data_IF_354001203378
#
_entry.id   IF_354001203378
#
_cell.length_a   1.000
_cell.length_b   1.000
_cell.length_c   1.000
_cell.angle_alpha   90.00
_cell.angle_beta   90.00
_cell.angle_gamma   90.00
#
_symmetry.space_group_name_H-M   'P 1'
#
loop_
_entity.id
_entity.type
_entity.pdbx_description
1 polymer ?
#
# COMPACT_ATOMS: atom_id res chain seq x y z
N UNK A 1 79.93 47.20 6.18
CA UNK A 1 80.21 45.80 7.32
C UNK A 1 78.97 44.98 7.68
N UNK A 2 78.46 44.03 7.66
CA UNK A 2 77.74 43.58 7.64
C UNK A 2 76.33 43.93 8.84
N UNK A 3 74.96 43.99 8.52
CA UNK A 3 74.23 42.98 7.86
C UNK A 3 73.47 42.07 9.10
N UNK A 4 72.07 41.69 9.16
CA UNK A 4 71.52 41.05 9.28
C UNK A 4 70.43 41.54 10.95
N UNK A 5 69.39 41.13 10.90
CA UNK A 5 68.00 40.61 10.13
C UNK A 5 66.99 41.02 10.50
N UNK A 6 65.58 40.85 9.53
CA UNK A 6 64.15 41.38 10.15
C UNK A 6 63.88 39.85 10.42
N UNK A 7 62.29 39.92 11.21
CA UNK A 7 61.64 38.86 11.49
C UNK A 7 60.11 39.88 11.33
N UNK A 8 59.50 39.34 10.16
CA UNK A 8 57.93 39.96 9.80
C UNK A 8 57.44 38.92 10.67
N UNK A 9 56.38 39.27 11.45
CA UNK A 9 55.51 38.15 11.50
C UNK A 9 54.25 38.33 10.65
N UNK A 10 54.06 37.30 9.37
CA UNK A 10 53.18 37.03 8.80
C UNK A 10 51.96 36.24 9.14
N UNK A 11 50.65 37.04 9.41
CA UNK A 11 49.61 36.51 9.99
C UNK A 11 48.90 35.63 9.21
N UNK A 12 48.70 33.81 9.14
CA UNK A 12 47.95 33.14 8.12
C UNK A 12 46.59 33.38 8.35
N UNK A 13 45.79 34.54 7.28
CA UNK A 13 44.28 34.24 7.50
C UNK A 13 43.97 33.03 6.91
N UNK A 14 43.32 31.77 7.25
CA UNK A 14 43.22 31.10 6.70
C UNK A 14 41.64 31.78 6.30
N UNK A 15 41.13 31.35 4.68
CA UNK A 15 40.44 31.55 3.70
C UNK A 15 39.59 30.13 3.80
N UNK A 16 38.60 29.91 4.71
CA UNK A 16 37.63 28.99 4.84
C UNK A 16 36.82 29.32 3.39
N UNK A 17 37.22 28.54 2.50
CA UNK A 17 35.94 28.74 1.28
C UNK A 17 34.94 28.27 2.15
N UNK A 18 33.98 29.24 2.15
CA UNK A 18 32.70 28.80 2.51
C UNK A 18 32.32 28.38 0.82
N UNK A 19 32.00 26.67 0.82
CA UNK A 19 31.53 25.83 -0.46
C UNK A 19 29.68 26.54 0.24
N UNK A 20 29.32 27.48 -0.66
CA UNK A 20 27.82 27.80 -0.89
C UNK A 20 27.29 26.90 -1.77
N UNK A 21 26.39 26.07 -0.62
CA UNK A 21 25.75 24.66 -1.38
C UNK A 21 25.01 25.64 -2.03
N UNK A 22 24.33 25.55 -3.61
CA UNK A 22 23.54 25.84 -4.46
C UNK A 22 22.38 26.55 -4.03
N UNK A 23 21.95 27.42 -3.48
CA UNK A 23 20.32 27.79 -3.04
C UNK A 23 19.88 26.61 -3.56
N UNK A 24 18.68 26.07 -2.46
CA UNK A 24 17.87 25.41 -2.80
C UNK A 24 16.69 25.93 -3.83
N UNK A 25 16.57 25.86 -4.89
CA UNK A 25 15.59 26.40 -5.88
C UNK A 25 14.25 25.99 -5.38
N UNK A 26 13.76 26.42 -4.45
CA UNK A 26 12.20 25.51 -3.97
C UNK A 26 11.59 25.34 -5.20
N UNK A 27 10.73 23.89 -4.42
CA UNK A 27 10.50 22.59 -5.09
C UNK A 27 9.26 23.79 -5.75
N UNK A 28 9.29 23.39 -7.04
CA UNK A 28 7.93 24.20 -7.68
C UNK A 28 6.99 22.94 -7.34
N UNK A 29 5.38 23.37 -6.79
CA UNK A 29 4.79 22.59 -6.07
C UNK A 29 3.17 22.82 -7.37
N UNK A 30 2.80 21.55 -8.25
CA UNK A 30 1.74 21.34 -8.64
C UNK A 30 0.79 20.50 -8.59
N UNK A 31 -0.87 21.11 -8.09
CA UNK A 31 -1.61 20.53 -7.35
C UNK A 31 -2.96 20.08 -8.74
N UNK A 32 -3.48 18.86 -8.81
CA UNK A 32 -4.29 17.93 -9.41
C UNK A 32 -5.12 17.91 -8.58
N UNK A 33 -6.81 18.36 -8.89
CA UNK A 33 -7.70 17.44 -8.37
C UNK A 33 -8.64 16.62 -9.03
N UNK A 34 -9.84 15.72 -7.92
CA UNK A 34 -10.47 14.95 -9.04
C UNK A 34 -11.64 16.26 -9.66
N UNK A 35 -12.14 16.36 -10.68
CA UNK A 35 -13.39 16.93 -10.47
C UNK A 35 -14.42 16.80 -10.53
N UNK A 36 -15.42 17.70 -10.26
CA UNK A 36 -16.86 17.43 -9.78
C UNK A 36 -17.60 16.22 -8.78
N UNK A 37 -16.27 15.70 -7.77
CA UNK A 37 -16.82 14.86 -6.86
C UNK A 37 -17.00 15.14 -5.62
N UNK A 38 -17.81 16.79 -5.55
CA UNK A 38 -17.50 17.35 -4.13
C UNK A 38 -18.15 16.26 -2.89
N UNK A 39 -17.82 15.63 -1.47
CA UNK A 39 -18.16 15.12 -0.77
C UNK A 39 -17.94 13.79 -0.81
N UNK A 40 -17.10 13.19 -1.79
CA UNK A 40 -15.89 12.15 -1.55
C UNK A 40 -15.27 11.87 -0.74
N UNK A 41 -14.46 10.69 -0.20
CA UNK A 41 -13.52 10.99 0.50
C UNK A 41 -12.28 10.89 -0.13
N UNK A 42 -11.48 11.59 0.02
CA UNK A 42 -10.58 12.04 -0.79
C UNK A 42 -8.87 11.53 -0.21
N UNK A 43 -8.41 10.98 -1.02
CA UNK A 43 -6.82 10.57 -1.13
C UNK A 43 -6.22 11.73 -1.04
N UNK A 44 -5.26 12.13 -0.03
CA UNK A 44 -4.23 12.69 -0.36
C UNK A 44 -2.81 12.54 -0.60
N UNK A 45 -2.51 12.63 -1.78
CA UNK A 45 -0.95 12.06 -2.49
C UNK A 45 0.01 12.86 -2.75
N UNK A 46 1.01 12.78 -2.64
CA UNK A 46 2.04 13.23 -2.80
C UNK A 46 3.02 12.55 -3.76
N UNK A 47 3.70 12.99 -4.68
CA UNK A 47 4.19 12.73 -6.40
C UNK A 47 5.21 13.32 -6.37
N UNK A 48 6.66 12.52 -5.68
CA UNK A 48 7.82 13.05 -6.00
C UNK A 48 8.57 12.91 -7.37
N UNK A 49 8.60 13.99 -7.93
CA UNK A 49 9.72 14.07 -8.94
C UNK A 49 11.29 14.16 -8.69
N UNK A 50 11.91 12.91 -9.11
CA UNK A 50 13.64 13.32 -8.87
C UNK A 50 14.45 13.43 -10.08
N UNK A 51 14.95 14.46 -10.00
CA UNK A 51 15.96 14.81 -11.11
C UNK A 51 16.94 14.25 -11.80
N UNK A 52 18.00 13.91 -10.00
CA UNK A 52 19.22 12.59 -11.03
C UNK A 52 18.71 11.32 -10.08
N UNK A 53 19.42 10.13 -10.41
CA UNK A 53 19.49 8.89 -10.62
C UNK A 53 20.75 9.15 -9.66
N UNK A 54 21.44 7.65 -8.62
CA UNK A 54 22.61 7.31 -8.49
C UNK A 54 23.43 7.63 -9.48
N UNK A 55 23.03 6.87 -10.24
CA UNK A 55 24.01 6.61 -11.39
C UNK A 55 23.98 7.89 -12.77
N UNK A 56 23.72 9.26 -12.12
CA UNK A 56 24.22 10.49 -12.76
C UNK A 56 23.16 10.66 -13.87
N UNK A 57 21.89 10.00 -13.65
CA UNK A 57 20.69 9.82 -15.33
C UNK A 57 19.97 11.32 -14.99
N UNK A 58 19.61 12.41 -15.18
CA UNK A 58 18.61 13.20 -15.26
C UNK A 58 17.49 13.08 -16.06
N UNK A 59 15.83 13.34 -15.49
CA UNK A 59 14.57 13.69 -16.07
C UNK A 59 14.40 14.54 -17.26
N UNK A 60 14.32 14.86 -18.78
CA UNK A 60 14.67 15.53 -19.08
C UNK A 60 12.97 16.55 -18.98
N UNK A 61 12.78 17.68 -19.30
CA UNK A 61 11.43 18.87 -19.26
C UNK A 61 10.76 18.01 -20.56
N UNK A 62 10.38 16.87 -21.02
CA UNK A 62 9.48 16.22 -21.42
C UNK A 62 8.75 15.44 -20.50
N UNK A 63 9.73 14.58 -19.93
CA UNK A 63 9.57 13.75 -19.06
C UNK A 63 8.24 14.01 -17.76
N UNK A 64 8.88 15.41 -17.13
CA UNK A 64 8.40 16.13 -16.44
C UNK A 64 7.06 16.45 -17.18
N UNK A 65 6.76 17.12 -18.31
CA UNK A 65 5.86 17.36 -18.66
C UNK A 65 4.64 16.57 -18.60
N UNK A 66 5.10 15.47 -18.88
CA UNK A 66 4.58 13.82 -19.01
C UNK A 66 3.85 13.46 -17.73
N UNK A 67 4.68 13.45 -16.34
CA UNK A 67 4.56 13.44 -15.40
C UNK A 67 3.27 13.60 -14.59
N UNK A 68 3.43 15.31 -14.91
CA UNK A 68 2.00 16.51 -14.56
C UNK A 68 1.00 16.15 -15.31
N UNK A 69 1.03 15.58 -16.92
CA UNK A 69 -0.47 15.16 -17.15
C UNK A 69 -0.79 13.68 -17.00
N UNK A 70 0.47 12.95 -16.63
CA UNK A 70 -0.46 11.66 -15.96
C UNK A 70 -1.20 11.68 -14.52
N UNK A 71 -0.23 13.00 -13.72
CA UNK A 71 -1.28 13.34 -12.48
C UNK A 71 -2.96 13.84 -12.87
N UNK A 72 -2.64 14.59 -13.86
CA UNK A 72 -3.79 15.30 -14.05
C UNK A 72 -5.21 14.21 -14.49
N UNK A 73 -4.44 13.40 -16.00
CA UNK A 73 -5.29 11.97 -16.59
C UNK A 73 -5.39 11.23 -14.73
N UNK A 74 -4.95 10.74 -14.22
CA UNK A 74 -5.05 10.16 -13.03
C UNK A 74 -6.00 10.77 -12.08
N UNK A 75 -5.84 12.05 -11.64
CA UNK A 75 -6.82 12.37 -10.66
C UNK A 75 -8.24 12.81 -11.72
N UNK A 76 -8.43 12.62 -12.99
CA UNK A 76 -9.74 12.07 -13.58
C UNK A 76 -10.36 11.36 -13.60
N UNK A 77 -9.67 10.00 -14.07
CA UNK A 77 -9.86 8.92 -14.40
C UNK A 77 -10.38 8.66 -12.90
N UNK A 78 -9.68 8.79 -11.62
CA UNK A 78 -10.19 7.96 -10.21
C UNK A 78 -11.83 8.56 -10.20
N UNK A 79 -12.30 9.80 -10.61
CA UNK A 79 -13.18 10.03 -10.79
C UNK A 79 -14.69 10.20 -11.87
N UNK A 80 -14.19 9.82 -12.75
CA UNK A 80 -15.00 9.00 -14.13
C UNK A 80 -15.11 7.80 -13.50
N UNK A 81 -13.69 6.46 -13.23
CA UNK A 81 -14.03 5.31 -13.05
C UNK A 81 -14.81 4.82 -11.92
N UNK A 82 -14.50 5.87 -10.82
CA UNK A 82 -14.81 5.46 -9.34
C UNK A 82 -16.22 6.26 -8.95
N UNK A 83 -17.14 6.75 -10.40
CA UNK A 83 -18.14 7.29 -10.27
C UNK A 83 -18.55 8.21 -9.40
N UNK A 84 -17.57 8.95 -9.05
CA UNK A 84 -17.48 10.12 -7.66
C UNK A 84 -17.86 9.44 -6.52
N UNK A 85 -17.61 7.90 -6.08
CA UNK A 85 -17.48 7.41 -4.91
C UNK A 85 -15.87 7.90 -4.36
N UNK A 86 -15.06 8.33 -4.67
CA UNK A 86 -13.89 8.66 -4.20
C UNK A 86 -13.55 9.84 -4.85
N UNK A 87 -12.43 10.59 -4.56
CA UNK A 87 -11.72 11.57 -5.11
C UNK A 87 -9.99 11.58 -4.71
N UNK A 88 -9.34 11.84 -5.88
CA UNK A 88 -8.14 12.56 -5.12
C UNK A 88 -7.17 13.84 -5.17
N UNK A 89 -6.53 14.19 -4.27
CA UNK A 89 -5.83 15.51 -4.52
C UNK A 89 -4.65 14.88 -4.59
N UNK A 90 -3.69 14.96 -5.91
CA UNK A 90 -2.77 14.84 -6.39
C UNK A 90 -1.30 16.08 -5.93
N UNK A 91 -0.25 15.97 -4.89
CA UNK A 91 0.25 17.05 -4.94
C UNK A 91 1.67 16.75 -5.62
N UNK A 92 2.28 17.10 -6.45
CA UNK A 92 3.13 16.85 -7.73
C UNK A 92 4.28 18.01 -7.37
N UNK A 93 5.51 17.31 -6.40
CA UNK A 93 6.90 17.85 -5.85
C UNK A 93 7.76 17.73 -6.93
N UNK A 94 8.52 18.86 -7.27
CA UNK A 94 9.80 18.49 -7.66
C UNK A 94 11.06 18.74 -6.32
N UNK A 95 11.37 17.56 -6.39
CA UNK A 95 12.55 17.27 -5.13
C UNK A 95 14.02 18.17 -5.25
N UNK A 96 13.97 18.24 -6.50
CA UNK A 96 15.47 19.29 -6.78
C UNK A 96 16.83 18.40 -6.81
N UNK A 97 16.21 16.76 -6.14
CA UNK A 97 17.58 16.17 -5.27
C UNK A 97 17.77 15.05 -6.55
N UNK A 98 18.98 14.57 -5.93
CA UNK A 98 18.94 12.85 -6.39
C UNK A 98 17.91 11.68 -5.17
N UNK A 99 17.28 11.01 -5.55
CA UNK A 99 16.65 10.03 -5.86
C UNK A 99 17.97 8.75 -4.66
N UNK A 100 17.47 8.38 -3.61
CA UNK A 100 17.67 7.17 -2.63
C UNK A 100 16.34 6.37 -2.34
N UNK A 101 16.87 5.20 -2.29
CA UNK A 101 15.93 4.16 -1.54
C UNK A 101 15.43 4.68 -0.09
N UNK A 102 16.61 5.16 0.41
CA UNK A 102 16.57 5.57 2.06
C UNK A 102 15.57 6.69 1.66
N UNK A 103 15.31 7.54 1.04
CA UNK A 103 14.28 8.64 1.13
C UNK A 103 12.91 8.03 0.62
N UNK A 104 13.13 6.95 0.53
CA UNK A 104 11.11 6.30 0.41
C UNK A 104 10.44 5.82 1.84
N UNK A 105 10.17 7.22 2.06
CA UNK A 105 9.01 7.35 3.68
C UNK A 105 8.07 8.41 2.93
N UNK A 106 6.93 7.59 3.78
CA UNK A 106 5.28 8.50 3.24
C UNK A 106 5.88 9.60 3.64
N UNK A 107 4.95 10.42 3.25
CA UNK A 107 4.95 12.21 3.72
C UNK A 107 4.32 12.25 4.67
N UNK A 108 4.04 12.87 6.30
CA UNK A 108 3.13 13.07 6.92
C UNK A 108 1.83 13.34 6.49
N UNK A 109 0.56 13.02 6.54
CA UNK A 109 -0.16 13.76 6.21
C UNK A 109 -0.55 13.63 4.73
N UNK A 110 -0.54 12.44 4.51
CA UNK A 110 -0.54 11.83 3.32
C UNK A 110 -0.72 10.33 2.81
N UNK A 111 -1.82 10.07 2.57
CA UNK A 111 -2.59 8.91 2.51
C UNK A 111 -1.28 7.85 1.51
N UNK A 112 -1.06 8.60 0.42
CA UNK A 112 0.51 7.87 -0.55
C UNK A 112 1.33 8.97 -0.87
N UNK A 113 2.24 8.03 -1.01
CA UNK A 113 3.05 8.95 -2.19
C UNK A 113 3.80 7.98 -3.22
N UNK A 114 3.87 8.98 -3.93
CA UNK A 114 4.36 8.16 -5.38
C UNK A 114 5.84 9.04 -5.97
N UNK A 115 6.00 8.46 -6.41
CA UNK A 115 8.07 8.57 -7.04
C UNK A 115 8.62 8.01 -8.18
N UNK A 116 8.70 9.68 -8.40
CA UNK A 116 9.30 9.00 -10.19
C UNK A 116 10.47 9.30 -10.13
N UNK A 117 11.81 8.57 -10.85
CA UNK A 117 13.19 9.04 -10.80
C UNK A 117 13.36 8.54 -12.16
N UNK A 118 14.73 9.07 -12.36
CA UNK A 118 15.79 9.39 -13.75
C UNK A 118 15.72 7.88 -14.92
N UNK A 119 15.08 6.45 -13.95
CA UNK A 119 15.86 5.30 -14.48
C UNK A 119 15.17 4.95 -15.52
N UNK A 120 15.53 4.94 -16.96
CA UNK A 120 15.01 3.92 -17.85
C UNK A 120 15.72 2.49 -17.73
N UNK A 121 14.88 1.58 -17.72
CA UNK A 121 15.18 0.58 -17.56
C UNK A 121 13.85 -0.15 -16.48
N UNK A 122 13.57 -1.62 -15.64
CA UNK A 122 12.72 -2.14 -15.65
C UNK A 122 11.66 -2.13 -14.62
N UNK A 123 12.06 -0.87 -13.55
CA UNK A 123 11.04 -0.25 -12.84
C UNK A 123 11.76 1.46 -12.89
N UNK A 124 10.39 2.82 -13.65
CA UNK A 124 11.44 3.75 -13.59
C UNK A 124 10.30 4.52 -12.29
N UNK A 125 9.43 4.10 -11.62
CA UNK A 125 8.21 4.48 -10.74
C UNK A 125 8.35 3.67 -9.48
N UNK A 126 7.97 4.03 -8.04
CA UNK A 126 7.21 3.24 -7.49
C UNK A 126 6.02 3.85 -6.66
N UNK A 127 5.13 3.37 -5.46
CA UNK A 127 4.06 4.00 -4.75
C UNK A 127 4.26 3.58 -3.44
N UNK A 128 4.10 4.67 -2.15
CA UNK A 128 4.04 3.53 -1.12
C UNK A 128 2.73 4.08 -0.23
N UNK A 129 1.88 3.61 0.67
CA UNK A 129 1.27 4.23 1.52
C UNK A 129 1.69 3.53 3.05
N UNK A 130 0.98 3.87 3.96
CA UNK A 130 1.26 3.10 5.35
C UNK A 130 1.29 1.67 5.26
N UNK A 131 0.62 0.84 4.64
CA UNK A 131 0.06 -0.51 4.41
C UNK A 131 0.76 -1.32 3.46
N UNK A 132 1.63 -0.69 2.30
CA UNK A 132 2.07 -1.48 1.20
C UNK A 132 3.12 -0.67 0.52
N UNK A 133 3.57 -0.95 -0.27
CA UNK A 133 4.81 -0.70 -1.62
C UNK A 133 4.50 -1.38 -2.77
N UNK A 134 4.14 -0.51 -3.79
CA UNK A 134 3.70 -1.17 -4.94
C UNK A 134 5.32 -0.66 -5.48
N UNK A 135 5.80 -1.24 -6.33
CA UNK A 135 6.48 -1.26 -8.03
C UNK A 135 5.71 -1.55 -8.96
N UNK A 136 6.52 -0.78 -9.95
CA UNK A 136 5.62 -0.05 -10.88
C UNK A 136 6.84 -0.97 -12.05
N UNK A 137 6.30 -2.12 -12.87
CA UNK A 137 7.35 -2.37 -13.75
C UNK A 137 7.09 -2.06 -14.92
N UNK A 138 8.06 -1.45 -15.58
CA UNK A 138 8.24 -0.85 -16.56
C UNK A 138 8.81 -1.81 -18.07
N UNK A 139 7.58 -2.67 -18.84
CA UNK A 139 8.13 -3.54 -19.86
C UNK A 139 9.45 -3.15 -20.70
N UNK A 140 10.25 -4.32 -20.45
CA UNK A 140 11.43 -4.12 -21.34
C UNK A 140 11.09 -3.46 -23.48
N UNK A 141 12.02 -2.76 -23.41
CA UNK A 141 11.53 -2.18 -25.33
C UNK A 141 9.95 -1.61 -24.95
N UNK A 142 8.99 -1.19 -23.66
CA UNK A 142 8.35 -0.16 -23.91
C UNK A 142 8.23 1.24 -23.66
N UNK A 143 7.97 1.59 -24.76
CA UNK A 143 7.65 3.04 -25.13
C UNK A 143 6.50 3.82 -23.99
N UNK A 144 5.89 2.78 -23.15
CA UNK A 144 4.93 3.59 -22.32
C UNK A 144 5.55 4.33 -21.10
N UNK A 145 5.95 5.39 -21.24
CA UNK A 145 5.88 6.13 -19.99
C UNK A 145 4.68 6.13 -19.19
N UNK A 146 4.43 6.46 -18.03
CA UNK A 146 3.70 6.47 -17.12
C UNK A 146 2.95 7.06 -17.19
N UNK A 147 1.26 6.87 -17.82
CA UNK A 147 0.12 7.41 -18.29
C UNK A 147 -0.85 7.33 -16.62
N UNK A 148 -1.55 8.19 -16.61
CA UNK A 148 -3.09 8.25 -15.73
C UNK A 148 -3.46 7.01 -15.27
N UNK A 149 -3.29 6.13 -16.42
CA UNK A 149 -3.96 4.28 -16.19
C UNK A 149 -2.56 3.90 -15.25
N UNK A 150 -1.90 3.84 -15.26
CA UNK A 150 -0.42 3.14 -14.47
C UNK A 150 -0.56 3.83 -13.46
N UNK A 151 -0.96 5.20 -13.08
CA UNK A 151 -0.74 5.08 -11.36
C UNK A 151 -2.05 5.01 -11.54
N UNK A 152 -2.72 4.60 -11.93
CA UNK A 152 -4.31 4.01 -11.55
C UNK A 152 -3.92 2.77 -10.76
N UNK A 153 -3.83 1.62 -11.95
CA UNK A 153 -3.16 0.48 -11.82
C UNK A 153 -2.69 0.39 -10.12
N UNK A 154 -1.27 0.96 -9.91
CA UNK A 154 -0.70 1.26 -8.84
C UNK A 154 -1.41 1.85 -7.45
N UNK A 155 -2.07 2.34 -7.77
CA UNK A 155 -2.44 2.88 -6.21
C UNK A 155 -3.40 2.16 -6.48
N UNK A 156 -4.85 1.05 -7.28
CA UNK A 156 -5.30 0.15 -6.75
C UNK A 156 -4.54 -0.81 -6.30
N UNK A 157 -3.32 -1.22 -6.57
CA UNK A 157 -2.30 -2.43 -5.81
C UNK A 157 -2.65 -2.00 -4.23
N UNK A 158 -2.34 -0.62 -3.71
CA UNK A 158 -2.19 0.06 -2.36
C UNK A 158 -4.08 0.14 -2.15
N UNK A 159 -4.67 0.50 -2.34
CA UNK A 159 -6.47 0.73 -2.12
C UNK A 159 -6.83 -1.18 -1.47
N UNK A 160 -6.31 -1.96 -2.30
CA UNK A 160 -6.63 -3.27 -2.01
C UNK A 160 -6.08 -3.59 -0.82
N UNK A 161 -5.01 -3.38 0.04
CA UNK A 161 -4.27 -3.22 1.04
C UNK A 161 -5.14 -2.74 2.37
N UNK A 162 -5.87 -1.81 2.09
CA UNK A 162 -6.63 -0.47 3.02
C UNK A 162 -8.12 -1.22 2.99
N UNK A 163 -8.90 -1.10 2.04
CA UNK A 163 -10.15 -1.43 1.60
C UNK A 163 -10.25 -3.16 1.70
N UNK A 164 -11.32 -4.01 2.74
CA UNK A 164 -11.49 -5.34 2.61
C UNK A 164 -13.31 -4.89 2.14
N UNK A 165 -13.53 -5.26 0.81
CA UNK A 165 -15.04 -5.68 0.88
C UNK A 165 -15.60 -6.84 0.80
N UNK A 166 -17.04 -6.35 1.06
CA UNK A 166 -17.47 -7.34 1.84
C UNK A 166 -17.48 -8.98 1.25
N UNK A 167 -17.99 -8.86 0.01
CA UNK A 167 -17.77 -9.96 -1.35
C UNK A 167 -16.26 -10.30 -1.43
N UNK A 168 -14.99 -9.41 -1.03
CA UNK A 168 -14.12 -9.23 -1.08
C UNK A 168 -13.40 -9.19 -2.35
N UNK A 169 -12.18 -9.19 -2.90
CA UNK A 169 -11.46 -8.90 -4.01
C UNK A 169 -11.17 -9.99 -4.93
N UNK A 170 -11.65 -10.05 -6.27
CA UNK A 170 -11.51 -10.89 -7.23
C UNK A 170 -10.09 -11.32 -7.24
N UNK A 171 -9.87 -13.24 -7.29
CA UNK A 171 -9.30 -13.67 -7.20
C UNK A 171 -7.60 -13.30 -7.39
N UNK A 172 -7.76 -12.22 -8.83
CA UNK A 172 -6.53 -12.12 -9.50
C UNK A 172 -5.83 -10.55 -9.24
N UNK A 173 -6.83 -10.04 -8.21
CA UNK A 173 -6.69 -8.87 -7.57
C UNK A 173 -6.50 -7.65 -8.80
N UNK A 174 -5.76 -6.46 -8.86
CA UNK A 174 -5.58 -5.91 -10.01
C UNK A 174 -5.42 -6.38 -11.02
N UNK A 175 -4.68 -7.44 -11.27
CA UNK A 175 -4.08 -7.87 -12.30
C UNK A 175 -5.44 -8.57 -13.01
N UNK A 176 -6.13 -8.90 -12.68
CA UNK A 176 -7.33 -10.11 -13.06
C UNK A 176 -7.69 -9.82 -14.87
N UNK A 177 -7.55 -8.49 -15.18
CA UNK A 177 -7.81 -8.62 -16.77
C UNK A 177 -6.86 -9.42 -17.60
N UNK A 178 -5.76 -9.71 -17.15
CA UNK A 178 -4.84 -10.47 -17.86
C UNK A 178 -4.76 -11.98 -17.78
N UNK A 179 -5.97 -12.26 -17.36
CA UNK A 179 -6.44 -13.60 -17.34
C UNK A 179 -8.05 -13.63 -18.02
N UNK A 180 -8.75 -12.74 -18.04
CA UNK A 180 -10.10 -12.69 -18.16
C UNK A 180 -10.07 -12.46 -20.11
N UNK A 181 -10.43 -13.56 -20.83
CA UNK A 181 -10.88 -12.98 -21.84
C UNK A 181 -11.99 -11.71 -22.52
N UNK A 182 -12.69 -11.83 -21.24
CA UNK A 182 -13.89 -10.78 -21.70
C UNK A 182 -13.68 -9.50 -21.82
N UNK A 183 -12.82 -8.88 -20.72
CA UNK A 183 -11.42 -7.95 -20.44
C UNK A 183 -11.29 -7.96 -21.94
N UNK A 184 -9.92 -8.61 -21.98
CA UNK A 184 -9.39 -8.32 -23.03
C UNK A 184 -9.93 -8.55 -24.60
N UNK A 185 -10.96 -8.66 -25.00
CA UNK A 185 -12.20 -8.79 -26.19
C UNK A 185 -12.59 -7.28 -26.09
N UNK A 186 -12.33 -6.47 -24.63
CA UNK A 186 -13.22 -5.35 -25.15
C UNK A 186 -11.80 -4.00 -25.87
N UNK A 187 -10.51 -4.60 -25.61
CA UNK A 187 -9.79 -2.99 -25.74
C UNK A 187 -8.86 -4.35 -26.68
N UNK A 188 -9.20 -5.10 -27.50
CA UNK A 188 -7.97 -6.07 -28.49
C UNK A 188 -6.73 -5.00 -28.38
N UNK A 189 -5.27 -5.70 -28.03
CA UNK A 189 -4.11 -5.41 -28.33
C UNK A 189 -3.67 -4.16 -27.29
N UNK A 190 -4.83 -3.55 -26.52
CA UNK A 190 -4.41 -2.93 -25.06
C UNK A 190 -3.29 -3.97 -24.46
N UNK A 191 -2.59 -3.47 -23.47
CA UNK A 191 -2.16 -4.34 -22.39
C UNK A 191 -3.18 -4.49 -21.04
N UNK A 192 -3.48 -5.74 -20.93
CA UNK A 192 -4.36 -6.04 -19.73
C UNK A 192 -3.67 -5.20 -18.37
N UNK A 193 -3.11 -4.61 -18.05
CA UNK A 193 -2.63 -4.19 -16.97
C UNK A 193 -2.94 -2.43 -17.24
N UNK A 194 -3.48 -2.30 -17.81
CA UNK A 194 -3.99 -0.55 -18.35
C UNK A 194 -5.64 -0.70 -19.21
N UNK A 195 -6.18 -1.28 -18.32
CA UNK A 195 -7.34 -1.43 -19.16
C UNK A 195 -8.24 -0.84 -18.05
N UNK A 196 -8.90 0.26 -18.74
CA UNK A 196 -10.12 1.65 -18.04
C UNK A 196 -11.26 0.71 -17.59
N UNK A 197 -12.21 -0.06 -18.19
CA UNK A 197 -12.98 -1.22 -17.95
C UNK A 197 -13.07 -2.08 -16.82
N UNK A 198 -11.58 -2.56 -16.79
CA UNK A 198 -11.26 -3.66 -15.23
C UNK A 198 -11.55 -2.34 -14.34
N UNK A 199 -10.66 -1.71 -14.25
CA UNK A 199 -10.64 -0.52 -13.47
C UNK A 199 -11.45 0.37 -12.91
N UNK A 200 -12.82 0.29 -13.86
CA UNK A 200 -13.79 1.05 -13.05
C UNK A 200 -14.69 0.17 -12.34
N UNK A 201 -14.89 -1.41 -13.08
CA UNK A 201 -15.45 -2.63 -12.20
C UNK A 201 -14.93 -2.98 -10.85
N UNK A 202 -13.98 -2.84 -10.98
CA UNK A 202 -12.84 -2.96 -9.67
C UNK A 202 -13.39 -1.93 -8.47
N UNK A 203 -13.66 -0.70 -8.72
CA UNK A 203 -13.56 0.85 -7.90
C UNK A 203 -15.11 0.97 -7.67
N UNK A 204 -15.84 -0.33 -8.46
CA UNK A 204 -17.73 0.10 -8.14
C UNK A 204 -17.92 -1.29 -7.57
N UNK A 205 -17.26 -2.55 -7.69
CA UNK A 205 -17.90 -3.32 -6.85
C UNK A 205 -18.64 -4.13 -8.29
N UNK A 206 -17.87 -4.38 -9.69
CA UNK A 206 -18.80 -4.65 -10.55
C UNK A 206 -18.36 -5.63 -10.77
N UNK A 207 -17.17 -6.27 -10.91
CA UNK A 207 -16.51 -7.97 -11.17
C UNK A 207 -17.03 -9.11 -10.79
N UNK A 208 -17.44 -9.60 -12.01
CA UNK A 208 -18.16 -11.29 -11.55
C UNK A 208 -17.56 -12.27 -11.39
N UNK A 209 -16.94 -12.87 -10.76
CA UNK A 209 -16.97 -14.39 -10.45
C UNK A 209 -17.87 -15.30 -9.66
N UNK A 210 -18.04 -16.49 -10.60
CA UNK A 210 -18.85 -17.32 -10.03
C UNK A 210 -20.30 -16.84 -9.35
N UNK A 211 -20.43 -15.91 -10.39
CA UNK A 211 -22.08 -15.19 -10.27
C UNK A 211 -22.54 -14.12 -8.49
N UNK A 212 -20.77 -13.94 -8.32
CA UNK A 212 -20.84 -13.14 -7.00
C UNK A 212 -20.07 -11.82 -7.44
N UNK A 213 -20.31 -10.86 -7.24
CA UNK A 213 -19.74 -9.19 -7.65
C UNK A 213 -19.14 -9.12 -6.74
N UNK A 214 -17.40 -8.77 -7.00
CA UNK A 214 -16.27 -8.63 -6.37
C UNK A 214 -15.80 -6.84 -6.70
N UNK A 215 -15.04 -6.48 -5.65
CA UNK A 215 -14.30 -5.59 -5.98
C UNK A 215 -14.95 -4.44 -5.08
N UNK A 216 -14.77 -3.27 -4.81
CA UNK A 216 -15.13 -2.02 -3.82
C UNK A 216 -15.88 -1.04 -3.91
N UNK A 217 -17.74 -1.61 -3.96
CA UNK A 217 -18.78 -0.81 -4.14
C UNK A 217 -18.76 0.26 -3.68
N UNK A 218 -19.34 1.65 -4.41
CA UNK A 218 -19.38 2.84 -4.08
C UNK A 218 -19.07 3.80 -2.94
N UNK A 219 -20.42 2.84 -2.24
CA UNK A 219 -20.73 3.16 -0.64
C UNK A 219 -19.74 2.79 0.53
N UNK A 220 -18.89 1.87 -0.01
CA UNK A 220 -17.97 1.09 0.54
C UNK A 220 -16.58 2.16 1.19
N UNK A 221 -16.66 3.34 -0.24
CA UNK A 221 -15.58 4.01 0.06
C UNK A 221 -15.75 5.38 0.97
N UNK A 222 -17.19 5.65 0.94
CA UNK A 222 -17.43 6.40 2.06
C UNK A 222 -17.70 6.19 3.56
N UNK A 223 -17.81 4.54 3.58
CA UNK A 223 -17.97 3.79 4.53
C UNK A 223 -16.97 4.10 5.39
N UNK A 224 -15.67 3.31 4.39
CA UNK A 224 -13.83 3.05 5.01
C UNK A 224 -13.18 4.37 4.84
N UNK A 225 -13.65 5.40 4.39
CA UNK A 225 -12.79 6.61 4.61
C UNK A 225 -11.40 6.21 3.56
N UNK A 226 -10.35 7.18 4.18
CA UNK A 226 -9.27 6.95 3.39
C UNK A 226 -8.04 6.77 4.69
N UNK A 227 -6.79 6.19 4.27
CA UNK A 227 -5.65 5.54 5.30
C UNK A 227 -5.49 7.08 6.78
N UNK A 228 -5.07 8.44 6.22
CA UNK A 228 -5.09 8.98 7.02
C UNK A 228 -6.56 9.39 7.86
N UNK A 229 -7.69 9.53 6.93
CA UNK A 229 -8.76 9.55 7.49
C UNK A 229 -10.32 8.47 7.73
N UNK A 230 -9.56 7.51 8.56
CA UNK A 230 -10.64 6.09 8.70
C UNK A 230 -11.63 7.02 9.00
N UNK A 231 -12.85 6.20 8.66
CA UNK A 231 -14.45 5.93 9.38
C UNK A 231 -14.86 4.93 9.85
N UNK A 232 -14.28 3.79 9.38
CA UNK A 232 -14.98 3.06 9.98
C UNK A 232 -13.33 1.63 9.63
N UNK A 233 -12.59 2.06 10.60
CA UNK A 233 -11.18 1.11 10.65
C UNK A 233 -12.26 -0.74 10.84
N UNK A 234 -11.55 -1.51 10.37
CA UNK A 234 -11.73 -2.79 10.25
C UNK A 234 -11.11 -3.03 11.86
N UNK A 235 -12.03 -3.92 12.40
CA UNK A 235 -11.40 -3.38 13.93
C UNK A 235 -10.65 -4.48 14.11
N UNK A 236 -9.46 -3.94 14.67
CA UNK A 236 -8.25 -4.74 14.50
C UNK A 236 -8.54 -6.52 15.41
N UNK A 237 -8.28 -7.58 14.74
CA UNK A 237 -8.43 -8.99 15.54
C UNK A 237 -7.09 -9.58 14.62
N UNK A 238 -6.16 -9.90 15.68
CA UNK A 238 -5.36 -10.86 16.06
C UNK A 238 -5.56 -12.01 16.59
N UNK A 239 -4.82 -13.07 15.87
CA UNK A 239 -5.39 -14.73 16.28
C UNK A 239 -3.79 -14.76 16.41
N UNK A 240 -3.12 -15.29 17.78
CA UNK A 240 -1.49 -16.01 17.67
C UNK A 240 -1.73 -17.06 18.32
N UNK A 241 -0.75 -18.48 18.31
CA UNK A 241 -0.53 -19.43 19.26
C UNK A 241 1.35 -19.22 19.39
N UNK A 242 0.86 -19.96 20.91
CA UNK A 242 2.55 -19.80 21.80
C UNK A 242 2.45 -21.80 21.83
N UNK A 243 2.96 -22.33 23.07
CA UNK A 243 3.28 -23.75 22.74
C UNK A 243 1.77 -24.23 23.82
N UNK A 244 0.64 -23.03 24.20
CA UNK A 244 -0.02 -23.69 25.20
C UNK A 244 -1.41 -23.18 24.65
N UNK A 245 -1.23 -21.75 24.56
CA UNK A 245 -2.52 -21.18 24.09
C UNK A 245 -2.50 -20.80 23.06
N UNK A 246 -3.86 -20.31 22.59
CA UNK A 246 -4.40 -19.34 21.52
C UNK A 246 -4.46 -17.77 22.34
N UNK A 247 -3.83 -16.83 21.83
CA UNK A 247 -3.77 -15.18 22.30
C UNK A 247 -4.81 -14.54 21.07
N UNK A 248 -5.47 -13.94 21.52
CA UNK A 248 -6.39 -12.64 20.88
C UNK A 248 -6.13 -11.40 21.26
N UNK A 249 -6.10 -10.76 20.27
CA UNK A 249 -5.97 -9.53 20.62
C UNK A 249 -7.02 -8.75 19.61
N UNK A 250 -7.59 -7.68 20.16
CA UNK A 250 -8.84 -6.86 19.39
C UNK A 250 -9.18 -5.77 20.39
N UNK A 251 -9.43 -4.86 19.11
CA UNK A 251 -10.39 -3.54 19.55
C UNK A 251 -11.25 -3.57 20.00
N UNK A 252 -12.32 -4.71 19.89
CA UNK A 252 -13.42 -4.82 20.27
C UNK A 252 -13.21 -5.85 21.54
N UNK A 253 -14.68 -5.49 22.82
CA UNK A 253 -15.39 -6.31 24.12
C UNK A 253 -16.69 -7.01 23.49
N UNK A 254 -16.85 -7.75 23.82
CA UNK A 254 -17.68 -9.25 23.80
C UNK A 254 -16.67 -10.75 23.29
N UNK A 255 -17.41 -11.69 22.82
CA UNK A 255 -17.05 -13.09 22.30
C UNK A 255 -16.58 -13.16 21.32
N UNK A 256 -15.10 -13.25 21.58
CA UNK A 256 -14.35 -14.16 19.58
C UNK A 256 -15.06 -15.82 19.81
N UNK A 257 -15.22 -15.76 18.68
CA UNK A 257 -15.67 -16.97 18.06
C UNK A 257 -14.01 -17.70 17.57
N UNK A 258 -13.46 -19.15 18.35
CA UNK A 258 -12.62 -19.30 17.71
C UNK A 258 -12.71 -20.98 17.25
N UNK A 259 -12.36 -21.04 16.20
CA UNK A 259 -12.64 -22.00 15.01
C UNK A 259 -11.18 -23.23 14.65
N UNK A 260 -11.37 -24.31 15.30
CA UNK A 260 -10.13 -25.04 15.16
C UNK A 260 -10.54 -26.11 14.13
N UNK A 261 -9.31 -26.43 13.16
CA UNK A 261 -9.37 -27.13 11.78
C UNK A 261 -8.58 -28.21 12.18
N UNK A 262 -8.46 -29.36 11.87
CA UNK A 262 -7.19 -29.92 12.06
C UNK A 262 -7.09 -31.03 10.33
N UNK A 263 -6.17 -30.99 9.56
CA UNK A 263 -6.03 -32.01 8.62
C UNK A 263 -6.87 -30.96 7.58
N UNK A 264 -7.19 -29.78 7.94
CA UNK A 264 -8.62 -29.23 6.48
C UNK A 264 -9.58 -28.80 6.81
N UNK A 265 -10.27 -30.12 8.25
CA UNK A 265 -11.82 -30.31 8.67
C UNK A 265 -11.77 -29.51 9.52
N UNK A 266 -12.89 -28.90 10.27
CA UNK A 266 -13.49 -28.30 10.71
C UNK A 266 -13.55 -29.71 12.22
N UNK A 267 -13.17 -29.01 13.25
CA UNK A 267 -12.69 -30.20 14.71
C UNK A 267 -13.62 -29.54 15.92
N UNK A 268 -13.79 -28.08 16.20
CA UNK A 268 -14.12 -27.63 17.32
C UNK A 268 -13.92 -26.81 17.41
N UNK A 269 -15.20 -25.64 17.90
CA UNK A 269 -15.36 -24.61 18.54
C UNK A 269 -15.18 -24.26 19.59
N UNK A 270 -14.92 -22.96 19.73
CA UNK A 270 -15.19 -22.30 21.06
C UNK A 270 -15.41 -21.03 20.84
N UNK A 271 -15.90 -19.76 22.09
CA UNK A 271 -15.98 -18.65 22.44
C UNK A 271 -15.26 -18.33 23.42
N UNK A 272 -14.07 -17.23 23.33
CA UNK A 272 -13.40 -16.61 24.01
C UNK A 272 -13.78 -15.17 24.54
N UNK A 273 -14.14 -14.73 25.70
CA UNK A 273 -14.77 -13.12 26.00
C UNK A 273 -13.01 -12.78 26.04
N UNK A 274 -12.87 -11.51 25.05
CA UNK A 274 -12.09 -10.61 24.73
C UNK A 274 -12.54 -9.50 25.44
N UNK A 275 -11.63 -8.17 25.20
CA UNK A 275 -11.89 -7.25 26.03
C UNK A 275 -10.81 -5.72 24.65
N UNK A 276 -11.16 -4.74 24.32
CA UNK A 276 -10.93 -4.12 23.88
C UNK A 276 -9.49 -3.52 24.04
N UNK A 277 -8.10 -4.16 23.47
CA UNK A 277 -6.68 -3.28 23.97
C UNK A 277 -6.47 -4.56 24.71
N UNK A 278 -7.01 -5.68 25.29
CA UNK A 278 -6.28 -6.47 26.28
C UNK A 278 -6.05 -7.99 25.68
N UNK A 279 -5.15 -8.25 25.28
CA UNK A 279 -4.58 -9.92 24.78
C UNK A 279 -5.41 -10.72 25.93
N UNK A 280 -6.47 -11.66 25.30
CA UNK A 280 -7.15 -12.74 25.89
C UNK A 280 -6.45 -14.17 25.24
N UNK A 281 -6.73 -14.79 26.63
CA UNK A 281 -5.85 -16.26 25.95
C UNK A 281 -6.68 -17.55 26.42
N UNK A 282 -6.54 -18.20 25.47
CA UNK A 282 -7.77 -19.67 25.97
C UNK A 282 -6.51 -20.79 25.62
N UNK A 283 -6.41 -21.60 26.27
CA UNK A 283 -5.38 -23.18 25.81
C UNK A 283 -6.11 -23.81 24.42
N UNK A 284 -4.81 -24.13 23.53
CA UNK A 284 -4.92 -24.98 22.46
C UNK A 284 -5.76 -25.95 22.57
N UNK A 285 -6.40 -26.46 21.87
CA UNK A 285 -6.95 -27.86 21.37
C UNK A 285 -5.78 -28.86 21.11
N UNK A 286 -5.22 -29.88 21.52
CA UNK A 286 -3.93 -30.35 21.99
C UNK A 286 -4.86 -32.21 21.04
N UNK A 287 -6.26 -32.41 21.19
CA UNK A 287 -6.65 -33.53 21.26
C UNK A 287 -6.54 -34.89 20.16
N UNK A 288 -5.91 -34.21 19.25
CA UNK A 288 -5.00 -35.01 18.21
C UNK A 288 -3.75 -34.32 17.63
N UNK A 289 -3.09 -35.20 17.35
CA UNK A 289 -1.31 -35.16 16.75
C UNK A 289 -1.39 -34.45 15.28
N UNK A 290 -0.77 -34.03 14.98
CA UNK A 290 -0.17 -33.75 13.67
C UNK A 290 -0.96 -32.08 13.61
N UNK A 291 -1.26 -31.27 12.55
CA UNK A 291 -1.11 -29.89 12.19
C UNK A 291 -2.97 -29.72 11.48
N UNK A 292 -2.61 -27.96 13.17
CA UNK A 292 -3.90 -27.83 13.45
C UNK A 292 -3.95 -26.09 12.57
N UNK A 293 -5.07 -25.38 12.97
CA UNK A 293 -5.12 -24.45 11.97
C UNK A 293 -6.47 -23.93 13.14
N UNK A 294 -5.89 -22.43 14.11
CA UNK A 294 -7.07 -21.77 14.58
C UNK A 294 -7.00 -20.46 13.91
N UNK A 295 -8.48 -20.17 13.68
CA UNK A 295 -9.01 -18.72 13.20
C UNK A 295 -9.70 -18.27 13.91
N UNK A 296 -10.08 -17.05 14.51
CA UNK A 296 -10.98 -15.95 15.10
C UNK A 296 -11.63 -15.16 14.33
N UNK A 297 -12.70 -14.73 14.98
CA UNK A 297 -13.66 -14.05 14.79
C UNK A 297 -14.61 -13.08 15.45
N UNK A 298 -14.72 -12.05 15.07
CA UNK A 298 -15.67 -11.12 16.20
C UNK A 298 -17.15 -11.22 15.47
N UNK A 299 -18.44 -11.03 16.15
CA UNK A 299 -19.69 -10.34 15.03
C UNK A 299 -19.39 -9.01 14.38
N UNK A 300 -17.88 -8.18 15.06
CA UNK A 300 -18.22 -6.87 14.02
C UNK A 300 -16.57 -7.06 12.95
N UNK A 301 -15.96 -7.91 13.53
CA UNK A 301 -15.33 -8.47 12.18
C UNK A 301 -16.03 -8.84 10.79
N UNK A 302 -16.90 -10.25 11.19
CA UNK A 302 -17.64 -10.89 10.67
C UNK A 302 -18.85 -9.75 9.84
N UNK A 303 -19.44 -8.99 10.37
CA UNK A 303 -20.03 -7.89 9.91
C UNK A 303 -19.60 -7.08 9.05
N UNK A 304 -17.57 -6.74 9.36
CA UNK A 304 -16.74 -5.91 7.97
C UNK A 304 -16.22 -6.70 7.33
N UNK A 305 -16.43 -8.21 6.99
CA UNK A 305 -15.47 -8.93 6.33
C UNK A 305 -15.73 -10.02 6.07
N UNK A 306 -15.71 -10.93 5.41
CA UNK A 306 -15.76 -12.74 5.57
C UNK A 306 -14.42 -13.27 5.93
N UNK A 307 -13.12 -12.45 6.49
CA UNK A 307 -12.45 -13.05 6.34
C UNK A 307 -12.16 -12.81 8.38
N UNK A 308 -11.77 -14.33 8.60
CA UNK A 308 -10.89 -14.40 9.79
C UNK A 308 -9.46 -14.37 9.85
N UNK A 309 -8.95 -14.04 11.12
CA UNK A 309 -7.29 -14.12 11.33
C UNK A 309 -7.16 -15.31 11.84
N UNK A 310 -6.33 -15.97 11.12
CA UNK A 310 -6.36 -17.63 11.42
C UNK A 310 -4.26 -17.93 11.51
N UNK A 311 -4.01 -18.28 12.14
CA UNK A 311 -2.96 -19.01 13.27
C UNK A 311 -2.51 -20.69 13.46
N UNK A 312 -1.74 -21.27 12.22
CA UNK A 312 -1.21 -22.47 12.38
C UNK A 312 -0.53 -22.89 13.38
N UNK A 313 -0.97 -24.64 13.86
CA UNK A 313 0.54 -25.07 15.23
C UNK A 313 -0.10 -26.35 14.61
N UNK A 314 1.56 -27.23 15.59
CA UNK A 314 1.37 -28.74 15.30
C UNK A 314 1.84 -29.16 16.57
N UNK A 315 1.42 -30.00 16.76
CA UNK A 315 1.01 -31.06 17.97
C UNK A 315 1.50 -32.41 17.56
N UNK A 316 2.66 -32.45 18.47
CA UNK A 316 3.69 -34.22 18.19
C UNK A 316 3.35 -35.27 19.42
N UNK A 317 3.70 -36.32 19.60
CA UNK A 317 3.56 -37.31 20.49
C UNK A 317 5.09 -36.86 21.62
N UNK A 318 4.70 -36.47 22.33
CA UNK A 318 5.69 -36.31 23.36
C UNK A 318 7.11 -35.58 23.01
N UNK A 319 7.41 -34.38 22.49
CA UNK A 319 7.88 -33.38 22.86
C UNK A 319 7.11 -32.14 23.38
N UNK A 320 7.56 -31.24 24.38
CA UNK A 320 7.03 -29.76 24.19
C UNK A 320 6.17 -29.22 23.03
N UNK A 321 5.60 -29.16 22.93
CA UNK A 321 4.96 -28.18 21.85
C UNK A 321 6.09 -26.91 21.26
N UNK A 322 6.89 -27.20 20.23
CA UNK A 322 7.76 -26.53 19.67
C UNK A 322 6.92 -25.90 18.48
N UNK A 323 6.03 -25.14 18.83
CA UNK A 323 5.43 -23.87 17.72
C UNK A 323 6.33 -23.42 16.84
N UNK A 324 6.17 -23.91 15.32
CA UNK A 324 7.00 -22.69 14.04
C UNK A 324 5.94 -21.73 13.75
N UNK A 325 6.19 -20.66 14.14
CA UNK A 325 4.66 -19.41 13.72
C UNK A 325 5.88 -19.32 12.22
N UNK A 326 4.29 -19.54 11.52
CA UNK A 326 4.48 -18.64 10.32
C UNK A 326 3.62 -17.13 10.10
N UNK A 327 4.52 -16.04 10.37
CA UNK A 327 3.69 -14.86 10.54
C UNK A 327 3.21 -14.26 8.96
N UNK A 328 2.14 -13.41 8.92
CA UNK A 328 1.46 -13.02 7.63
C UNK A 328 0.46 -12.79 7.57
N UNK A 329 -0.54 -11.36 7.97
CA UNK A 329 -0.36 -10.39 7.57
C UNK A 329 -0.03 -9.18 8.68
N UNK A 330 0.61 -8.19 8.65
CA UNK A 330 1.11 -7.20 9.50
C UNK A 330 0.22 -6.36 9.01
N UNK A 331 -0.88 -5.37 9.87
CA UNK A 331 -0.76 -4.01 9.52
C UNK A 331 0.04 -3.48 10.02
N UNK A 332 0.86 -2.26 9.42
CA UNK A 332 1.59 -1.06 9.71
C UNK A 332 1.25 -0.74 11.01
N UNK A 333 2.32 -0.47 11.90
CA UNK A 333 2.03 0.69 12.96
C UNK A 333 2.39 2.15 11.75
#
# INVERSE_FOLDING_TARGET
>A
MRSNGVRLLVGLALVLGVLSAPPAIAADTVVYETPGCAGAPTWSIRYHLYWSSITGKTLDPSQRQQALDSAEDFADLVGELGQCAVRVRVEVVDEAAAYSDAARTLTPGYDADFYRYPREGDEGYSGLTQGRMATFPVPSGSHWEPNGLLLLHEWLHMVVNFYIPPNGWPHEDVHGACHRPDYQAMRPGWSCMILPEWFGDLMTGKVIEDGIAKGLPTDQWAYQGTPEHPRHLDPELSVSVDSQNVSVSTDYTGDARLMFSHGGSEVSEALLPVVSGVESRRRLDTTRLGRWTVCASTPEVEAFRAATDCSDYLVYPRIHPLVKIRKGARQAV
#
